data_IF_966371687554
#
_entry.id   IF_966371687554
#
_cell.length_a   1.000
_cell.length_b   1.000
_cell.length_c   1.000
_cell.angle_alpha   90.00
_cell.angle_beta   90.00
_cell.angle_gamma   90.00
#
_symmetry.space_group_name_H-M   'P 1'
#
loop_
_entity.id
_entity.type
_entity.pdbx_description
1 polymer ?
#
# COMPACT_ATOMS: atom_id res chain seq x y z
N UNK A 1 -2.75 -2.92 8.03
CA UNK A 1 -3.22 -4.00 6.87
C UNK A 1 -4.89 -4.88 6.50
N UNK A 2 -4.66 -5.85 7.67
CA UNK A 2 -5.69 -7.08 7.60
C UNK A 2 -7.18 -6.57 7.66
N UNK A 3 -7.42 -5.24 8.52
CA UNK A 3 -8.63 -4.45 7.75
C UNK A 3 -9.10 -3.70 6.34
N UNK A 4 -8.41 -3.61 5.31
CA UNK A 4 -8.67 -3.07 4.25
C UNK A 4 -9.05 -4.33 3.22
N UNK A 5 -8.06 -4.94 3.70
CA UNK A 5 -8.22 -6.16 2.92
C UNK A 5 -9.42 -6.97 2.20
N UNK A 6 -10.07 -7.61 3.39
CA UNK A 6 -10.80 -8.06 3.67
C UNK A 6 -12.15 -7.67 2.53
N UNK A 7 -12.52 -6.01 2.93
CA UNK A 7 -12.89 -5.20 2.61
C UNK A 7 -13.10 -5.36 1.13
N UNK A 8 -11.52 -5.33 0.33
CA UNK A 8 -11.51 -5.60 -1.08
C UNK A 8 -11.95 -6.49 -1.49
N UNK A 9 -11.73 -8.06 -0.99
CA UNK A 9 -12.06 -9.26 -1.65
C UNK A 9 -13.47 -9.01 -1.30
N UNK A 10 -14.25 -8.36 -0.78
CA UNK A 10 -15.74 -8.66 -0.75
C UNK A 10 -16.33 -7.87 -2.19
N UNK A 11 -15.25 -6.42 -2.18
CA UNK A 11 -15.98 -5.76 -2.98
C UNK A 11 -15.65 -6.58 -4.35
N UNK A 12 -14.66 -7.25 -4.59
CA UNK A 12 -14.36 -8.12 -5.99
C UNK A 12 -15.42 -9.07 -6.14
N UNK A 13 -15.87 -10.17 -5.06
CA UNK A 13 -16.80 -10.97 -4.89
C UNK A 13 -17.68 -10.44 -5.65
N UNK A 14 -18.24 -8.82 -5.37
CA UNK A 14 -19.60 -8.26 -5.51
C UNK A 14 -19.81 -8.20 -7.33
N UNK A 15 -18.25 -7.83 -7.21
CA UNK A 15 -18.45 -7.19 -9.05
C UNK A 15 -18.42 -8.59 -9.79
N UNK A 16 -18.04 -9.76 -9.45
CA UNK A 16 -17.88 -11.05 -10.34
C UNK A 16 -19.70 -11.48 -10.32
N UNK A 17 -20.13 -11.33 -9.13
CA UNK A 17 -21.64 -11.44 -8.94
C UNK A 17 -22.38 -10.99 -9.93
N UNK A 18 -22.18 -9.70 -9.98
CA UNK A 18 -22.80 -8.73 -11.23
C UNK A 18 -22.37 -8.59 -12.71
N UNK A 19 -21.20 -9.28 -12.31
CA UNK A 19 -20.52 -9.74 -14.24
C UNK A 19 -21.46 -11.32 -14.49
N UNK A 20 -21.87 -12.27 -13.32
CA UNK A 20 -22.00 -13.42 -13.92
C UNK A 20 -23.62 -13.39 -14.33
N UNK A 21 -24.30 -12.18 -13.96
CA UNK A 21 -25.43 -11.55 -13.77
C UNK A 21 -25.96 -11.93 -15.23
N UNK A 22 -26.42 -12.26 -16.28
CA UNK A 22 -26.90 -12.17 -17.67
C UNK A 22 -27.70 -11.49 -17.51
N UNK A 23 -28.40 -10.32 -17.07
CA UNK A 23 -29.49 -9.52 -17.73
C UNK A 23 -28.73 -8.16 -17.00
N UNK A 24 -28.28 -7.58 -18.96
CA UNK A 24 -27.93 -6.36 -19.02
C UNK A 24 -29.05 -5.32 -19.15
N UNK A 25 -28.53 -4.78 -17.55
CA UNK A 25 -29.73 -3.43 -17.27
C UNK A 25 -28.81 -2.00 -16.76
N UNK A 26 -29.35 -1.03 -16.90
CA UNK A 26 -28.23 0.38 -17.63
C UNK A 26 -28.03 0.66 -15.61
N UNK A 27 -28.90 -0.16 -15.05
CA UNK A 27 -28.65 -0.02 -13.24
C UNK A 27 -27.30 -1.44 -12.73
N UNK A 28 -27.29 -2.15 -13.56
CA UNK A 28 -26.16 -3.36 -13.26
C UNK A 28 -24.89 -2.33 -13.99
N UNK A 29 -25.01 -1.84 -14.69
CA UNK A 29 -23.45 -1.42 -15.70
C UNK A 29 -23.03 0.25 -14.84
N UNK A 30 -23.85 0.92 -14.21
CA UNK A 30 -23.66 1.81 -13.50
C UNK A 30 -23.76 1.37 -11.93
N UNK A 31 -23.94 0.61 -11.74
CA UNK A 31 -23.20 -0.59 -10.14
C UNK A 31 -22.18 -1.50 -11.23
N UNK A 32 -21.54 -1.49 -11.90
CA UNK A 32 -20.23 -2.09 -11.98
C UNK A 32 -18.96 -1.18 -12.48
N UNK A 33 -19.62 0.52 -12.76
CA UNK A 33 -18.50 1.22 -13.24
C UNK A 33 -18.35 2.05 -11.16
N UNK A 34 -19.31 2.34 -10.74
CA UNK A 34 -18.98 2.76 -8.89
C UNK A 34 -17.76 1.30 -8.32
N UNK A 35 -18.34 -0.05 -8.88
CA UNK A 35 -17.45 -0.56 -7.90
C UNK A 35 -16.15 -0.85 -8.82
N UNK A 36 -15.74 -0.45 -10.37
CA UNK A 36 -14.82 0.05 -10.93
C UNK A 36 -13.89 1.46 -9.86
N UNK A 37 -14.70 2.40 -10.24
CA UNK A 37 -14.37 3.63 -9.09
C UNK A 37 -13.26 3.18 -7.89
N UNK A 38 -14.00 2.41 -7.14
CA UNK A 38 -14.05 2.20 -5.96
C UNK A 38 -12.54 1.35 -5.78
N UNK A 39 -12.76 0.58 -7.26
CA UNK A 39 -11.24 -0.27 -6.94
C UNK A 39 -9.89 0.39 -7.29
N UNK A 40 -10.38 1.55 -8.02
CA UNK A 40 -9.11 2.45 -7.98
C UNK A 40 -8.68 3.24 -7.45
N UNK A 41 -9.72 3.73 -6.56
CA UNK A 41 -9.21 4.86 -4.79
C UNK A 41 -8.72 3.57 -4.35
N UNK A 42 -9.34 2.53 -4.28
CA UNK A 42 -8.65 1.61 -3.44
C UNK A 42 -6.83 0.77 -3.57
N UNK A 43 -7.02 0.78 -5.04
CA UNK A 43 -5.31 0.79 -5.01
C UNK A 43 -4.23 1.63 -4.91
N UNK A 44 -5.19 2.73 -5.13
CA UNK A 44 -4.01 4.20 -4.83
C UNK A 44 -3.73 4.31 -3.57
N UNK A 45 -4.86 3.95 -2.46
CA UNK A 45 -4.65 3.97 -0.96
C UNK A 45 -3.57 2.88 -0.53
N UNK A 46 -3.75 1.58 -1.27
CA UNK A 46 -2.50 0.45 -0.70
C UNK A 46 -1.17 1.01 -1.44
N UNK A 47 -1.07 1.70 -2.50
CA UNK A 47 0.07 2.13 -2.76
C UNK A 47 0.86 3.12 -2.06
N UNK A 48 -0.23 4.43 -1.22
CA UNK A 48 0.43 5.07 -0.36
C UNK A 48 0.34 4.39 0.85
N UNK A 49 0.09 3.52 1.31
CA UNK A 49 0.23 2.77 2.28
C UNK A 49 1.35 2.09 2.58
N UNK A 50 1.84 1.42 1.48
CA UNK A 50 3.43 0.64 1.13
C UNK A 50 4.43 1.45 0.95
N UNK A 51 3.67 2.56 0.30
CA UNK A 51 5.42 3.51 0.36
C UNK A 51 5.54 4.53 1.56
N UNK A 52 4.02 4.82 2.15
CA UNK A 52 4.82 4.93 3.98
C UNK A 52 5.46 4.07 4.92
N UNK A 53 4.77 2.99 4.28
CA UNK A 53 5.68 1.72 5.30
C UNK A 53 7.19 1.52 5.04
N UNK A 54 7.56 1.59 4.04
CA UNK A 54 8.92 1.78 3.23
C UNK A 54 9.74 3.04 3.83
N UNK A 55 9.04 4.31 3.43
CA UNK A 55 9.67 5.22 3.66
C UNK A 55 10.06 5.41 5.59
N UNK A 56 9.13 4.72 6.47
CA UNK A 56 9.30 4.74 7.95
C UNK A 56 10.03 3.53 8.06
N UNK A 57 10.77 2.02 7.36
CA UNK A 57 11.61 1.39 7.54
C UNK A 57 12.83 2.27 7.29
N UNK A 58 12.63 2.87 6.29
CA UNK A 58 14.04 3.23 5.67
C UNK A 58 14.92 4.57 6.90
N UNK A 59 13.92 5.52 7.18
CA UNK A 59 14.02 6.10 8.30
C UNK A 59 14.44 5.70 9.67
N UNK A 60 14.16 4.78 9.67
CA UNK A 60 14.47 3.96 10.84
C UNK A 60 16.02 3.16 10.89
N UNK A 61 15.92 2.78 9.57
CA UNK A 61 17.67 1.98 9.09
C UNK A 61 18.49 3.45 8.88
N UNK A 62 18.04 4.21 8.38
CA UNK A 62 19.11 5.75 8.25
C UNK A 62 19.55 5.74 10.02
N UNK A 63 18.54 6.28 10.79
CA UNK A 63 18.94 6.59 12.32
C UNK A 63 19.67 5.63 12.74
N UNK A 64 19.71 4.48 12.55
CA UNK A 64 20.41 3.24 13.10
C UNK A 64 21.85 3.52 12.48
N UNK A 65 21.85 3.26 11.02
CA UNK A 65 23.14 3.39 10.59
C UNK A 65 23.97 5.06 10.93
N UNK A 66 23.28 6.06 11.28
CA UNK A 66 23.64 7.10 11.04
C UNK A 66 24.66 7.08 12.81
N UNK A 67 23.42 6.42 13.78
CA UNK A 67 24.06 6.22 15.49
C UNK A 67 25.54 5.10 15.33
N UNK A 68 25.38 3.98 14.45
CA UNK A 68 26.42 3.13 14.42
C UNK A 68 27.92 3.76 13.80
N UNK A 69 27.59 4.84 12.74
CA UNK A 69 28.54 5.26 12.44
C UNK A 69 29.23 6.16 13.17
N UNK A 70 28.35 7.32 14.43
CA UNK A 70 28.81 7.63 14.70
C UNK A 70 29.75 7.05 16.18
N UNK A 71 28.97 5.92 16.68
CA UNK A 71 29.50 4.83 17.45
C UNK A 71 31.32 4.55 17.25
N UNK A 72 31.32 4.03 15.90
CA UNK A 72 32.73 3.77 15.12
C UNK A 72 33.70 5.06 14.87
N UNK A 73 32.96 6.40 14.87
CA UNK A 73 33.66 7.25 14.66
C UNK A 73 34.29 7.88 16.03
N UNK A 74 33.47 7.57 16.94
CA UNK A 74 34.04 7.64 18.48
C UNK A 74 34.74 6.57 19.17
N UNK A 75 34.86 5.70 18.69
CA UNK A 75 35.72 4.17 18.94
C UNK A 75 37.32 4.68 17.69
N UNK A 76 37.35 5.50 17.38
CA UNK A 76 38.20 5.22 16.13
C UNK A 76 38.39 4.42 14.97
N UNK A 77 37.12 4.04 14.92
CA UNK A 77 37.17 2.25 13.99
C UNK A 77 36.75 2.58 12.50
N UNK A 78 36.11 4.13 12.62
CA UNK A 78 35.86 4.54 11.15
C UNK A 78 36.47 5.89 10.88
N UNK A 79 37.26 5.89 9.89
CA UNK A 79 37.36 7.72 9.31
C UNK A 79 36.54 8.00 8.62
N UNK A 80 36.31 9.18 8.36
CA UNK A 80 35.47 10.02 7.11
C UNK A 80 35.83 9.89 6.06
N UNK A 81 35.17 8.95 5.06
CA UNK A 81 35.51 8.75 3.85
C UNK A 81 35.12 10.22 2.99
N UNK A 82 36.41 10.60 2.46
CA UNK A 82 36.01 12.60 1.68
C UNK A 82 34.90 12.34 1.00
#
# INVERSE_FOLDING_TARGET
VDYYLPTTVKLLESYIELQNNSHISSELEDAKREINLSFNSINTAYTQILTKLFEDKRLDIMTETSVLDSVLKMDGLSEEQP
#
